data_IF_238917259636
#
_entry.id   IF_238917259636
#
_cell.length_a   1.000
_cell.length_b   1.000
_cell.length_c   1.000
_cell.angle_alpha   90.00
_cell.angle_beta   90.00
_cell.angle_gamma   90.00
#
_symmetry.space_group_name_H-M   'P 1'
#
loop_
_entity.id
_entity.type
_entity.pdbx_description
1 polymer ?
#
# COMPACT_ATOMS: atom_id res chain seq x y z
N UNK A 1 23.37 21.07 10.21
CA UNK A 1 23.05 20.76 8.80
C UNK A 1 25.23 19.64 9.07
N UNK A 2 25.05 18.80 8.19
CA UNK A 2 25.75 17.92 8.38
C UNK A 2 26.42 17.03 6.98
N UNK A 3 25.44 17.66 5.69
CA UNK A 3 25.85 17.63 4.82
C UNK A 3 25.38 18.46 3.63
N UNK A 4 26.14 19.63 3.72
CA UNK A 4 26.05 20.52 3.00
C UNK A 4 26.39 20.83 1.56
N UNK A 5 27.06 19.91 1.40
CA UNK A 5 27.12 19.37 -0.02
C UNK A 5 26.22 18.67 -1.05
N UNK A 6 25.25 18.56 -0.08
CA UNK A 6 24.23 18.11 -0.78
C UNK A 6 23.21 18.67 -0.99
N UNK A 7 22.28 18.30 -2.55
CA UNK A 7 21.25 19.41 -2.97
C UNK A 7 20.30 19.35 -2.26
N UNK A 8 19.84 20.65 -2.19
CA UNK A 8 18.12 20.49 -1.85
C UNK A 8 17.05 20.61 -2.59
N UNK A 9 15.78 19.71 -1.86
CA UNK A 9 15.01 19.47 -3.13
C UNK A 9 13.97 20.28 -2.82
N UNK A 10 13.85 20.69 -4.11
CA UNK A 10 12.69 21.80 -4.57
C UNK A 10 11.31 20.94 -4.32
N UNK A 11 10.60 21.83 -3.24
CA UNK A 11 9.13 21.98 -3.29
C UNK A 11 8.17 22.97 -3.64
N UNK A 12 7.12 23.00 -3.31
CA UNK A 12 5.85 23.62 -3.84
C UNK A 12 5.62 23.86 -5.75
N UNK A 13 5.14 24.78 -5.59
CA UNK A 13 4.94 24.87 -7.49
C UNK A 13 6.16 25.95 -8.07
N UNK A 14 6.00 25.67 -9.41
CA UNK A 14 7.30 26.11 -10.05
C UNK A 14 7.19 27.82 -9.88
N UNK A 15 5.69 28.32 -9.70
CA UNK A 15 6.07 29.90 -9.95
C UNK A 15 6.37 30.22 -8.02
N UNK A 16 5.84 29.66 -7.24
CA UNK A 16 7.11 29.58 -5.53
C UNK A 16 7.56 28.52 -4.89
N UNK A 17 8.76 27.91 -5.86
CA UNK A 17 9.64 27.16 -4.98
C UNK A 17 10.04 27.25 -3.46
N UNK A 18 9.67 26.21 -2.89
CA UNK A 18 10.79 25.93 -1.52
C UNK A 18 11.69 24.95 -1.44
N UNK A 19 12.88 25.46 -1.05
CA UNK A 19 13.96 24.63 -1.51
C UNK A 19 13.98 24.06 0.74
N UNK A 20 13.68 22.37 0.46
CA UNK A 20 14.32 21.63 1.51
C UNK A 20 15.37 21.01 1.85
N UNK A 21 16.31 20.79 2.67
CA UNK A 21 17.61 20.16 2.75
C UNK A 21 16.91 18.73 2.81
N UNK A 22 17.90 17.88 2.04
CA UNK A 22 17.55 16.42 2.22
C UNK A 22 17.63 16.13 3.42
N UNK A 23 18.42 16.38 4.33
CA UNK A 23 17.96 16.06 5.71
C UNK A 23 17.25 15.86 6.71
N UNK A 24 16.11 17.03 6.48
CA UNK A 24 15.03 17.28 7.37
C UNK A 24 13.72 16.51 6.35
N UNK A 25 13.76 16.15 5.50
CA UNK A 25 13.01 15.45 4.57
C UNK A 25 12.99 13.38 4.89
N UNK A 26 11.93 13.35 5.02
CA UNK A 26 11.52 11.86 5.05
C UNK A 26 10.32 12.15 3.80
N UNK A 27 10.34 10.82 2.65
CA UNK A 27 9.57 9.65 2.10
C UNK A 27 8.10 9.29 2.84
N UNK A 28 6.97 10.22 2.39
CA UNK A 28 5.57 9.79 3.56
C UNK A 28 5.30 8.34 2.70
N UNK A 29 4.70 8.26 3.68
CA UNK A 29 4.04 6.82 4.03
C UNK A 29 3.21 6.39 2.30
N UNK A 30 2.67 5.15 2.10
CA UNK A 30 1.75 5.20 1.37
C UNK A 30 1.69 5.41 -0.11
N UNK A 31 2.71 5.95 -0.64
CA UNK A 31 3.26 6.42 -1.71
C UNK A 31 3.02 5.27 -2.70
N UNK A 32 2.06 4.84 -3.70
CA UNK A 32 2.18 3.76 -4.83
C UNK A 32 3.47 3.92 -5.85
N UNK A 33 4.59 2.97 -5.84
CA UNK A 33 5.32 3.44 -6.99
C UNK A 33 5.02 3.45 -8.48
N UNK A 34 4.88 4.10 -8.99
CA UNK A 34 3.99 4.17 -10.49
C UNK A 34 5.35 3.41 -11.40
N UNK A 35 6.86 3.34 -11.34
CA UNK A 35 7.37 3.18 -12.17
C UNK A 35 7.81 2.07 -12.69
N UNK A 36 8.65 1.19 -13.60
CA UNK A 36 8.35 0.21 -13.81
C UNK A 36 9.77 -0.61 -13.07
N UNK A 37 9.67 -1.72 -12.30
CA UNK A 37 10.24 -2.47 -11.39
C UNK A 37 11.28 -3.15 -12.33
N UNK A 38 12.98 -3.09 -11.55
CA UNK A 38 13.50 -3.52 -12.53
C UNK A 38 13.83 -5.39 -12.30
N UNK A 39 14.21 -5.81 -13.18
CA UNK A 39 14.19 -7.25 -12.87
C UNK A 39 14.61 -7.95 -12.34
N UNK A 40 15.26 -7.58 -11.09
CA UNK A 40 15.69 -8.16 -9.85
C UNK A 40 14.06 -7.36 -8.48
N UNK A 41 13.97 -6.32 -8.34
CA UNK A 41 13.04 -5.82 -7.66
C UNK A 41 11.44 -6.82 -8.50
N UNK A 42 11.49 -7.17 -9.37
CA UNK A 42 10.17 -7.84 -9.83
C UNK A 42 10.50 -9.42 -9.17
N UNK A 43 11.31 -9.95 -9.35
CA UNK A 43 11.67 -11.83 -8.89
C UNK A 43 11.80 -11.67 -7.01
N UNK A 44 12.10 -10.31 -6.80
CA UNK A 44 11.95 -10.36 -5.00
C UNK A 44 10.37 -10.20 -5.07
N UNK A 45 9.65 -9.30 -5.64
CA UNK A 45 8.64 -9.44 -5.57
C UNK A 45 7.48 -10.87 -5.61
N UNK A 46 8.05 -11.42 -6.79
CA UNK A 46 7.66 -12.39 -7.50
C UNK A 46 7.63 -13.82 -6.18
N UNK A 47 8.82 -14.18 -5.69
CA UNK A 47 9.21 -14.64 -4.81
C UNK A 47 8.50 -14.37 -3.27
N UNK A 48 7.53 -13.34 -2.88
CA UNK A 48 7.02 -13.04 -1.80
C UNK A 48 5.89 -12.53 -2.29
N UNK A 49 5.19 -12.88 -3.42
CA UNK A 49 3.72 -12.82 -3.68
C UNK A 49 3.35 -14.26 -4.24
N UNK A 50 4.12 -15.19 -4.40
CA UNK A 50 3.71 -16.34 -5.48
C UNK A 50 3.03 -17.16 -4.16
N UNK A 51 2.25 -17.51 -4.12
CA UNK A 51 1.02 -18.79 -2.83
C UNK A 51 0.72 -19.50 -3.48
N UNK A 52 0.69 -20.94 -3.38
CA UNK A 52 -0.29 -21.89 -3.76
C UNK A 52 -1.91 -21.67 -3.49
N UNK A 53 -2.49 -22.02 -4.58
CA UNK A 53 -4.13 -21.72 -5.11
C UNK A 53 -4.67 -21.76 -3.51
N UNK A 54 -4.40 -22.92 -3.04
CA UNK A 54 -5.24 -23.49 -1.38
C UNK A 54 -4.59 -22.43 -0.49
N UNK A 55 -3.23 -21.75 0.05
CA UNK A 55 -2.84 -21.29 0.77
C UNK A 55 -3.43 -19.36 0.27
N UNK A 56 -3.68 -19.47 -0.72
CA UNK A 56 -4.30 -17.94 -0.96
C UNK A 56 -5.26 -18.04 -0.58
N UNK A 57 -6.68 -18.99 -0.81
CA UNK A 57 -8.30 -19.15 -0.96
C UNK A 57 -8.06 -19.19 1.09
N UNK A 58 -7.73 -19.78 1.85
CA UNK A 58 -7.16 -19.77 2.88
C UNK A 58 -7.09 -18.45 3.37
N UNK A 59 -6.04 -18.08 3.17
CA UNK A 59 -5.69 -15.98 3.48
C UNK A 59 -6.73 -15.34 3.55
N UNK A 60 -7.58 -15.68 2.07
CA UNK A 60 -8.47 -14.61 1.80
C UNK A 60 -9.45 -15.31 2.67
N UNK A 61 -10.40 -16.11 3.22
CA UNK A 61 -11.56 -16.09 3.93
C UNK A 61 -10.78 -15.86 5.25
N UNK A 62 -9.57 -15.93 5.78
CA UNK A 62 -9.16 -15.48 7.05
C UNK A 62 -8.87 -14.15 6.93
N UNK A 63 -8.71 -13.06 5.96
CA UNK A 63 -8.90 -11.56 6.07
C UNK A 63 -10.44 -11.28 6.01
N UNK A 64 -11.31 -12.00 5.27
CA UNK A 64 -12.74 -11.78 5.46
C UNK A 64 -13.09 -11.91 6.50
N UNK A 65 -13.27 -12.60 7.61
CA UNK A 65 -13.13 -13.14 9.22
C UNK A 65 -12.79 -11.82 9.94
N UNK A 66 -11.51 -11.81 9.66
CA UNK A 66 -10.90 -10.54 10.41
C UNK A 66 -11.26 -9.14 10.34
N UNK A 67 -11.75 -8.80 9.32
CA UNK A 67 -12.31 -7.81 8.73
C UNK A 67 -13.57 -7.68 9.58
N UNK A 68 -14.71 -8.26 9.92
CA UNK A 68 -15.61 -8.44 10.33
C UNK A 68 -16.42 -7.82 9.67
N UNK A 69 -16.85 -7.44 8.27
CA UNK A 69 -17.87 -6.90 7.53
C UNK A 69 -19.08 -6.53 7.85
N UNK A 70 -19.49 -7.04 8.62
CA UNK A 70 -20.78 -7.29 8.98
C UNK A 70 -21.21 -6.49 10.45
N UNK A 71 -19.86 -5.90 10.92
CA UNK A 71 -19.94 -5.44 12.42
C UNK A 71 -19.69 -3.72 12.43
N UNK A 72 -19.58 -3.17 11.01
CA UNK A 72 -19.21 -2.39 10.12
C UNK A 72 -20.25 -1.62 10.71
N UNK A 73 -20.26 0.11 10.64
CA UNK A 73 -20.66 1.01 11.03
C UNK A 73 -22.10 1.00 10.14
N UNK A 74 -21.61 1.39 8.89
CA UNK A 74 -21.69 1.16 7.82
C UNK A 74 -22.40 0.15 7.02
N UNK A 75 -22.26 -1.15 7.04
CA UNK A 75 -22.90 -2.19 6.87
C UNK A 75 -24.41 -2.19 7.83
N UNK A 76 -24.30 -1.56 8.76
CA UNK A 76 -25.62 -1.70 9.54
C UNK A 76 -26.57 -0.30 9.34
N UNK A 77 -25.79 0.53 8.96
CA UNK A 77 -26.57 1.59 8.21
C UNK A 77 -27.33 1.20 7.35
N UNK A 78 -26.57 0.50 6.21
CA UNK A 78 -27.24 0.19 5.00
C UNK A 78 -28.12 -1.23 5.03
N UNK A 79 -28.36 -1.84 6.13
CA UNK A 79 -28.62 -3.24 6.42
C UNK A 79 -27.46 -4.55 4.86
N UNK A 80 -26.61 -3.89 5.17
CA UNK A 80 -25.54 -5.25 3.94
C UNK A 80 -25.11 -6.43 5.19
N UNK A 81 -24.92 -7.21 4.31
CA UNK A 81 -24.55 -8.26 4.64
C UNK A 81 -23.51 -9.57 4.21
N UNK A 82 -22.36 -9.68 4.61
CA UNK A 82 -21.19 -10.01 3.87
C UNK A 82 -20.95 -11.80 3.98
N UNK A 83 -21.31 -12.67 3.22
CA UNK A 83 -20.97 -13.92 3.37
C UNK A 83 -19.54 -14.18 3.87
N UNK A 84 -18.91 -15.11 4.57
CA UNK A 84 -17.40 -15.33 4.77
C UNK A 84 -16.67 -16.22 4.10
N UNK A 85 -17.51 -17.10 3.17
CA UNK A 85 -17.32 -17.89 2.21
C UNK A 85 -17.19 -17.37 1.04
N UNK A 86 -16.28 -17.95 0.09
CA UNK A 86 -16.05 -17.63 -1.19
C UNK A 86 -17.62 -18.52 -2.21
N UNK A 87 -17.82 -17.70 -3.20
CA UNK A 87 -19.70 -17.87 -3.97
C UNK A 87 -18.94 -19.41 -4.52
N UNK A 88 -19.63 -20.47 -4.34
CA UNK A 88 -19.64 -21.96 -5.65
C UNK A 88 -19.86 -21.24 -6.49
N UNK A 89 -19.01 -21.72 -7.54
CA UNK A 89 -19.32 -21.38 -9.07
C UNK A 89 -19.79 -22.83 -10.19
#
# INVERSE_FOLDING_TARGET
MHYDFLPCLQVGSDQRPNYLPMEVCKIVAEQQYRKKLEGQQVSKLMDSTCQRPSLREDNICQIVEQNDYNKTERASEFGMEVDYRPTSV
#
